data_IF_633623979193
#
_entry.id   IF_633623979193
#
_cell.length_a   1.000
_cell.length_b   1.000
_cell.length_c   1.000
_cell.angle_alpha   90.00
_cell.angle_beta   90.00
_cell.angle_gamma   90.00
#
_symmetry.space_group_name_H-M   'P 1'
#
loop_
_entity.id
_entity.type
_entity.pdbx_description
1 polymer ?
#
# COMPACT_ATOMS: atom_id res chain seq x y z
N UNK A 1 -17.56 -61.13 22.78
CA UNK A 1 -16.63 -60.20 22.86
C UNK A 1 -15.95 -59.84 22.54
N UNK A 2 -15.82 -58.33 22.13
CA UNK A 2 -16.60 -57.50 22.05
C UNK A 2 -17.65 -56.79 21.19
N UNK A 3 -18.56 -55.91 21.26
CA UNK A 3 -18.66 -54.34 22.32
C UNK A 3 -20.51 -54.15 22.22
N UNK A 4 -20.34 -54.09 23.48
CA UNK A 4 -21.81 -53.43 23.81
C UNK A 4 -22.62 -52.22 23.65
N UNK A 5 -23.61 -51.86 23.37
CA UNK A 5 -24.37 -50.26 23.80
C UNK A 5 -24.10 -49.00 24.04
N UNK A 6 -24.96 -48.17 23.27
CA UNK A 6 -24.78 -46.93 23.61
C UNK A 6 -25.79 -46.00 24.57
N UNK A 7 -25.13 -44.83 25.15
CA UNK A 7 -26.25 -44.13 25.86
C UNK A 7 -25.84 -42.25 26.08
N UNK A 8 -27.21 -41.81 25.44
CA UNK A 8 -26.65 -40.61 25.54
C UNK A 8 -26.99 -39.48 26.96
N UNK A 9 -26.54 -38.67 27.01
CA UNK A 9 -27.02 -37.99 27.93
C UNK A 9 -26.88 -35.98 28.04
N UNK A 10 -27.54 -35.08 27.86
CA UNK A 10 -27.39 -33.99 28.21
C UNK A 10 -26.17 -32.92 28.80
N UNK A 11 -25.92 -32.14 27.47
CA UNK A 11 -26.31 -30.34 27.75
C UNK A 11 -26.03 -29.87 29.50
N UNK A 12 -25.62 -29.07 29.37
CA UNK A 12 -24.85 -27.84 29.81
C UNK A 12 -23.91 -26.84 29.31
N UNK A 13 -24.70 -25.28 29.53
CA UNK A 13 -24.05 -24.38 28.37
C UNK A 13 -23.25 -23.33 29.31
N UNK A 14 -21.74 -23.62 28.68
CA UNK A 14 -21.19 -22.27 29.39
C UNK A 14 -20.69 -21.53 28.41
N UNK A 15 -21.22 -20.30 28.30
CA UNK A 15 -21.56 -19.13 27.60
C UNK A 15 -20.30 -18.12 28.21
N UNK A 16 -19.29 -18.99 27.86
CA UNK A 16 -17.53 -18.00 27.90
C UNK A 16 -17.35 -17.31 26.97
N UNK A 17 -17.48 -15.69 27.05
CA UNK A 17 -17.71 -14.74 26.11
C UNK A 17 -15.76 -14.43 25.36
N UNK A 18 -16.21 -15.11 23.52
CA UNK A 18 -15.48 -14.79 22.77
C UNK A 18 -15.56 -13.29 22.38
N UNK A 19 -14.19 -12.46 23.05
CA UNK A 19 -13.89 -11.52 22.70
C UNK A 19 -13.33 -11.69 20.99
N UNK A 20 -13.88 -11.09 20.55
CA UNK A 20 -13.17 -10.99 18.95
C UNK A 20 -11.80 -10.54 18.63
N UNK A 21 -10.82 -11.40 17.97
CA UNK A 21 -9.34 -11.10 18.17
C UNK A 21 -9.14 -10.00 16.98
N UNK A 22 -8.00 -9.09 17.04
CA UNK A 22 -7.67 -7.81 16.03
C UNK A 22 -8.14 -8.26 14.57
N UNK A 23 -7.84 -9.79 14.05
CA UNK A 23 -8.30 -9.86 12.30
C UNK A 23 -9.95 -10.17 12.34
N UNK A 24 -10.68 -10.28 13.19
CA UNK A 24 -12.03 -10.65 13.03
C UNK A 24 -12.26 -8.76 13.21
N UNK A 25 -11.75 -8.05 13.36
CA UNK A 25 -12.37 -6.28 13.18
C UNK A 25 -12.28 -5.90 11.79
N UNK A 26 -11.64 -6.56 11.07
CA UNK A 26 -11.72 -6.59 9.11
C UNK A 26 -12.04 -7.12 8.97
N UNK A 27 -13.25 -7.50 9.28
CA UNK A 27 -14.28 -7.80 8.25
C UNK A 27 -15.65 -7.72 9.18
N UNK A 28 -15.88 -6.29 9.04
CA UNK A 28 -17.43 -5.69 9.29
C UNK A 28 -17.35 -4.82 7.87
N UNK A 29 -18.06 -5.00 6.89
CA UNK A 29 -18.77 -4.29 6.05
C UNK A 29 -18.20 -3.18 4.68
N UNK A 30 -17.75 -3.87 3.82
CA UNK A 30 -17.81 -3.13 2.54
C UNK A 30 -19.09 -1.90 2.34
N UNK A 31 -18.90 -0.97 1.93
CA UNK A 31 -19.17 0.31 1.50
C UNK A 31 -20.46 -0.24 0.59
N UNK A 32 -21.82 -0.88 1.23
CA UNK A 32 -22.69 -0.83 0.28
C UNK A 32 -22.97 0.27 0.22
N UNK A 33 -22.88 0.27 -1.77
CA UNK A 33 -22.89 1.64 -2.75
C UNK A 33 -24.08 1.94 -2.70
N UNK A 34 -25.57 2.06 -1.79
CA UNK A 34 -26.55 2.67 -1.73
C UNK A 34 -27.01 3.06 -0.38
N UNK A 35 -26.57 4.27 0.20
CA UNK A 35 -27.00 5.22 1.42
C UNK A 35 -25.91 5.79 2.40
N UNK A 36 -25.75 7.29 1.63
CA UNK A 36 -25.77 8.11 3.17
C UNK A 36 -24.52 8.41 3.33
N UNK A 37 -23.17 7.77 3.08
CA UNK A 37 -22.26 7.99 3.72
C UNK A 37 -21.47 9.00 3.68
N UNK A 38 -21.45 9.34 2.53
CA UNK A 38 -21.05 10.44 1.79
C UNK A 38 -21.49 11.56 2.34
N UNK A 39 -21.99 12.39 3.58
CA UNK A 39 -22.41 13.45 4.06
C UNK A 39 -22.00 13.73 5.23
N UNK A 40 -20.57 13.80 5.30
CA UNK A 40 -20.26 14.11 6.76
C UNK A 40 -19.74 15.38 6.71
N UNK A 41 -21.02 16.59 6.90
CA UNK A 41 -20.39 18.33 6.31
C UNK A 41 -19.11 18.39 6.81
N UNK A 42 -18.36 18.48 5.72
CA UNK A 42 -16.94 19.70 5.94
C UNK A 42 -17.31 20.68 6.12
N UNK A 43 -17.21 21.22 7.63
CA UNK A 43 -16.82 23.15 7.30
C UNK A 43 -16.07 23.55 6.95
N UNK A 44 -16.01 25.01 6.56
CA UNK A 44 -15.55 25.69 5.69
C UNK A 44 -13.95 25.50 5.86
N UNK A 45 -13.30 24.85 5.13
CA UNK A 45 -11.41 25.22 5.38
C UNK A 45 -11.39 26.17 4.06
N UNK A 46 -11.54 27.19 4.64
CA UNK A 46 -10.64 28.52 3.54
C UNK A 46 -9.17 28.37 3.36
N UNK A 47 -8.95 27.98 2.25
CA UNK A 47 -8.24 28.89 1.70
C UNK A 47 -7.28 28.30 0.38
N UNK A 48 -8.27 29.04 -0.73
CA UNK A 48 -7.15 28.45 -1.92
C UNK A 48 -7.41 27.12 -2.47
N UNK A 49 -7.82 26.80 -4.29
CA UNK A 49 -8.68 25.47 -4.43
C UNK A 49 -7.59 24.41 -4.75
N UNK A 50 -7.66 23.53 -3.84
CA UNK A 50 -7.01 22.03 -4.38
C UNK A 50 -8.49 21.57 -4.89
N UNK A 51 -8.33 21.31 -6.19
CA UNK A 51 -9.10 20.52 -7.18
C UNK A 51 -9.58 19.30 -6.28
N UNK A 52 -10.95 19.57 -5.80
CA UNK A 52 -11.76 18.20 -4.64
C UNK A 52 -12.22 16.93 -5.83
N UNK A 53 -10.93 16.29 -6.52
CA UNK A 53 -11.18 15.16 -6.40
C UNK A 53 -11.55 14.65 -5.65
N UNK A 54 -12.66 14.25 -4.98
CA UNK A 54 -13.37 13.33 -4.42
C UNK A 54 -13.33 12.08 -4.37
N UNK A 55 -11.89 11.65 -3.89
CA UNK A 55 -11.17 9.89 -4.24
C UNK A 55 -12.65 9.24 -3.60
N UNK A 56 -12.89 8.92 -4.44
CA UNK A 56 -13.81 7.30 -4.18
C UNK A 56 -12.79 6.67 -3.11
N UNK A 57 -14.01 6.33 -2.03
CA UNK A 57 -13.52 5.67 -0.81
C UNK A 57 -13.56 4.42 -1.10
N UNK A 58 -12.43 3.47 -1.96
CA UNK A 58 -12.38 2.46 -2.66
C UNK A 58 -11.31 2.25 -3.45
N UNK A 59 -10.85 3.74 -4.12
CA UNK A 59 -10.00 2.96 -5.38
C UNK A 59 -8.59 2.84 -4.73
N UNK A 60 -8.29 1.64 -5.32
CA UNK A 60 -7.12 1.23 -5.15
C UNK A 60 -5.98 2.22 -5.90
N UNK A 61 -5.12 2.02 -5.03
CA UNK A 61 -3.68 3.14 -5.15
C UNK A 61 -2.80 2.29 -5.93
N UNK A 62 -2.15 2.87 -7.25
CA UNK A 62 -1.12 2.15 -8.03
C UNK A 62 0.02 2.82 -7.52
N UNK A 63 1.54 2.14 -6.92
CA UNK A 63 2.57 2.74 -6.59
C UNK A 63 3.43 2.39 -7.65
N UNK A 64 4.40 3.40 -8.10
CA UNK A 64 5.37 2.92 -8.85
C UNK A 64 6.55 2.08 -7.86
N UNK A 65 6.96 1.39 -7.41
CA UNK A 65 8.52 1.40 -6.37
C UNK A 65 9.68 1.26 -7.30
N UNK A 66 10.44 2.37 -7.25
CA UNK A 66 11.83 2.95 -7.24
C UNK A 66 12.94 2.13 -6.50
N UNK A 67 13.88 1.37 -6.87
CA UNK A 67 15.02 0.60 -6.18
C UNK A 67 14.15 -0.63 -5.97
N UNK A 68 15.34 -1.51 -6.24
CA UNK A 68 14.76 -3.27 -6.36
C UNK A 68 15.83 -3.77 -5.00
N UNK A 69 16.06 -3.02 -4.23
CA UNK A 69 17.52 -3.16 -2.96
C UNK A 69 16.38 -4.13 -1.96
N UNK A 70 17.44 -4.84 -1.18
CA UNK A 70 16.66 -5.27 0.38
C UNK A 70 15.71 -4.91 0.72
N UNK A 71 15.18 -3.48 0.89
CA UNK A 71 14.24 -2.64 1.21
C UNK A 71 13.36 -2.67 0.45
N UNK A 72 13.37 -2.61 -0.59
CA UNK A 72 12.11 -2.91 -1.58
C UNK A 72 11.63 -4.33 -1.52
N UNK A 73 11.89 -5.00 -1.47
CA UNK A 73 11.46 -6.77 -1.08
C UNK A 73 10.59 -6.67 0.05
N UNK A 74 11.43 -5.83 1.31
CA UNK A 74 10.15 -5.70 2.24
C UNK A 74 8.83 -4.79 2.04
N UNK A 75 8.87 -3.47 1.30
CA UNK A 75 7.90 -2.57 1.14
C UNK A 75 6.92 -3.27 0.10
N UNK A 76 7.05 -3.98 -1.13
CA UNK A 76 6.57 -4.82 -1.85
C UNK A 76 5.78 -6.22 -1.05
N UNK A 77 6.54 -6.56 0.26
CA UNK A 77 5.56 -7.76 0.71
C UNK A 77 4.54 -6.93 1.61
N UNK A 78 5.05 -5.93 2.13
CA UNK A 78 3.61 -5.14 2.79
C UNK A 78 3.04 -4.56 1.75
N UNK A 79 3.35 -4.16 0.33
CA UNK A 79 1.66 -4.26 -0.34
C UNK A 79 1.21 -5.07 -0.65
N UNK A 80 1.76 -6.22 -1.18
CA UNK A 80 1.05 -7.36 -1.07
C UNK A 80 -0.05 -7.62 -0.10
N UNK A 81 0.54 -6.56 1.19
CA UNK A 81 -1.05 -7.22 2.34
C UNK A 81 -2.02 -5.84 2.22
N UNK A 82 -1.86 -5.12 1.75
CA UNK A 82 -2.48 -3.66 1.62
C UNK A 82 -3.51 -4.05 0.48
N UNK A 83 -4.81 -4.40 0.54
CA UNK A 83 -5.90 -4.38 -0.86
C UNK A 83 -6.11 -3.16 -1.38
N UNK A 84 -5.80 -1.91 -0.70
CA UNK A 84 -6.18 -0.45 -1.20
C UNK A 84 -4.97 -0.10 -1.81
N UNK A 85 -3.69 -0.81 -2.08
CA UNK A 85 -2.44 -0.28 -2.68
C UNK A 85 -2.15 -1.82 -4.30
N UNK A 86 -1.60 -0.99 -4.83
CA UNK A 86 -0.75 -1.93 -5.73
C UNK A 86 0.38 -1.63 -6.17
N UNK A 87 1.56 -2.58 -6.45
CA UNK A 87 2.63 -2.10 -7.34
C UNK A 87 2.62 -2.23 -8.61
N UNK A 88 2.65 -1.53 -9.55
CA UNK A 88 1.99 -1.33 -11.02
C UNK A 88 3.51 -1.31 -11.83
N UNK A 89 4.64 -0.73 -11.48
CA UNK A 89 5.75 -0.80 -11.90
C UNK A 89 6.96 -0.56 -10.84
N UNK A 90 8.39 -1.35 -11.71
CA UNK A 90 9.23 -1.16 -10.65
C UNK A 90 10.65 -0.90 -11.50
N UNK A 91 11.28 -0.14 -10.93
CA UNK A 91 12.43 0.59 -11.64
C UNK A 91 13.26 0.08 -11.06
N UNK A 92 14.73 -0.02 -11.37
CA UNK A 92 16.34 -0.19 -10.93
C UNK A 92 17.17 -0.48 -12.22
N UNK A 93 18.20 0.52 -11.61
CA UNK A 93 19.49 0.54 -12.84
C UNK A 93 20.18 -0.50 -13.00
N UNK A 94 19.68 -1.72 -12.54
CA UNK A 94 20.60 -3.13 -12.36
C UNK A 94 18.84 -4.04 -12.70
N UNK A 95 19.45 -4.49 -14.26
CA UNK A 95 17.70 -4.86 -14.93
C UNK A 95 17.48 -6.04 -13.95
N UNK A 96 18.75 -7.15 -13.74
CA UNK A 96 17.48 -8.22 -13.25
C UNK A 96 17.16 -8.09 -11.93
N UNK A 97 17.51 -7.19 -11.41
CA UNK A 97 17.00 -6.76 -9.45
C UNK A 97 15.52 -6.37 -10.00
N UNK A 98 15.23 -5.29 -11.26
CA UNK A 98 14.38 -4.74 -11.54
C UNK A 98 13.28 -5.77 -12.03
N UNK A 99 14.14 -6.69 -12.35
CA UNK A 99 13.09 -7.76 -13.65
C UNK A 99 12.35 -8.89 -12.72
N UNK A 100 13.29 -9.30 -11.14
CA UNK A 100 13.17 -10.24 -10.16
C UNK A 100 12.08 -9.99 -9.35
N UNK A 101 12.26 -8.36 -9.37
CA UNK A 101 10.98 -7.73 -7.65
C UNK A 101 9.63 -7.36 -8.82
N UNK A 102 9.65 -7.17 -9.67
CA UNK A 102 8.75 -6.72 -10.63
C UNK A 102 7.94 -8.44 -10.94
N UNK A 103 8.79 -9.34 -11.08
CA UNK A 103 8.20 -10.72 -10.94
C UNK A 103 7.05 -11.21 -9.80
N UNK A 104 8.00 -10.93 -8.90
CA UNK A 104 7.20 -11.27 -7.67
C UNK A 104 5.81 -10.15 -7.43
N UNK A 105 6.14 -8.94 -8.32
CA UNK A 105 4.64 -8.05 -7.90
C UNK A 105 3.71 -8.72 -8.80
N UNK A 106 3.68 -9.76 -9.40
CA UNK A 106 2.62 -10.29 -10.52
C UNK A 106 2.85 -9.93 -12.13
N UNK A 107 4.34 -10.08 -12.13
CA UNK A 107 4.80 -9.65 -13.62
C UNK A 107 4.61 -8.38 -14.09
N UNK A 108 4.91 -7.18 -13.24
CA UNK A 108 4.53 -5.47 -13.51
C UNK A 108 5.50 -5.42 -14.63
N UNK A 109 5.26 -4.12 -14.86
CA UNK A 109 6.43 -3.19 -15.78
C UNK A 109 7.47 -3.10 -14.80
N UNK A 110 8.38 -3.20 -15.75
CA UNK A 110 10.10 -2.79 -14.93
C UNK A 110 10.76 -1.98 -15.87
N UNK A 111 11.95 -0.97 -15.82
CA UNK A 111 12.66 -0.45 -16.98
C UNK A 111 13.98 0.11 -15.39
N UNK A 112 15.02 0.16 -16.25
CA UNK A 112 16.43 0.42 -16.06
C UNK A 112 16.23 2.33 -15.76
N UNK A 113 15.62 3.01 -16.41
CA UNK A 113 15.17 4.47 -16.18
C UNK A 113 13.92 4.54 -15.54
N UNK A 114 14.13 5.19 -14.22
CA UNK A 114 12.86 5.24 -13.76
C UNK A 114 11.80 5.98 -14.55
N UNK A 115 12.47 7.39 -15.03
CA UNK A 115 11.63 8.09 -15.79
C UNK A 115 10.61 7.23 -16.88
N UNK A 116 10.87 6.18 -17.26
CA UNK A 116 10.06 5.62 -18.16
C UNK A 116 8.72 4.93 -17.58
N UNK A 117 8.29 4.99 -15.83
CA UNK A 117 7.79 4.39 -14.99
C UNK A 117 6.73 5.35 -14.21
N UNK A 118 7.62 6.55 -13.60
CA UNK A 118 6.93 7.35 -12.96
C UNK A 118 5.80 8.14 -13.17
N UNK A 119 5.59 7.93 -14.31
CA UNK A 119 3.73 8.31 -14.61
C UNK A 119 3.04 7.21 -14.44
N UNK A 120 3.18 5.97 -14.25
CA UNK A 120 2.54 5.09 -14.44
C UNK A 120 1.48 4.60 -13.13
N UNK A 121 1.70 5.68 -11.97
CA UNK A 121 1.35 4.92 -10.65
C UNK A 121 0.68 6.36 -10.18
N UNK A 122 -0.67 6.06 -9.18
CA UNK A 122 -0.90 7.29 -8.45
C UNK A 122 0.41 7.77 -7.74
N UNK A 123 1.14 6.83 -6.60
CA UNK A 123 1.75 7.06 -6.46
C UNK A 123 3.51 6.72 -6.44
N UNK A 124 4.78 7.14 -5.75
CA UNK A 124 5.74 6.97 -5.76
C UNK A 124 6.43 6.71 -4.11
N UNK A 125 6.91 5.18 -4.10
CA UNK A 125 7.63 4.75 -3.11
C UNK A 125 9.45 4.57 -3.54
N UNK A 126 10.11 5.23 -3.09
CA UNK A 126 11.71 5.98 -2.98
C UNK A 126 12.49 4.67 -2.25
N UNK A 127 12.42 3.34 -2.92
CA UNK A 127 13.76 2.52 -1.66
C UNK A 127 14.75 2.25 -2.64
N UNK A 128 15.73 3.59 -3.26
CA UNK A 128 17.16 3.63 -3.84
C UNK A 128 18.02 3.98 -2.70
N UNK A 129 19.26 3.69 -3.28
CA UNK A 129 20.73 4.52 -1.91
C UNK A 129 19.84 5.71 -1.83
N UNK A 130 20.29 6.12 -0.23
CA UNK A 130 20.22 7.54 0.11
C UNK A 130 20.42 8.61 -0.59
N UNK A 131 21.71 8.67 -1.56
CA UNK A 131 22.35 9.14 -2.46
C UNK A 131 21.41 10.28 -3.51
N UNK A 132 20.53 9.05 -3.87
CA UNK A 132 19.68 9.40 -4.69
C UNK A 132 18.59 9.84 -5.04
N UNK A 133 17.87 9.40 -3.53
CA UNK A 133 16.72 10.33 -2.85
C UNK A 133 16.06 11.26 -3.35
N UNK A 134 16.70 12.35 -3.62
CA UNK A 134 16.28 13.61 -4.03
C UNK A 134 15.97 14.14 -4.90
N UNK A 135 16.91 13.23 -6.07
CA UNK A 135 17.20 13.08 -7.66
C UNK A 135 15.81 12.59 -7.95
N UNK A 136 15.59 11.55 -7.36
CA UNK A 136 14.27 10.55 -7.62
C UNK A 136 13.18 11.02 -6.98
N UNK A 137 13.29 12.11 -5.67
CA UNK A 137 11.95 12.56 -5.52
C UNK A 137 11.74 14.36 -6.35
N UNK A 138 12.36 14.81 -6.48
CA UNK A 138 12.28 15.84 -7.27
C UNK A 138 11.25 15.40 -8.74
N UNK A 139 11.87 14.30 -9.42
CA UNK A 139 11.58 13.85 -10.84
C UNK A 139 9.95 13.45 -10.13
N UNK A 140 9.79 12.91 -9.62
CA UNK A 140 8.45 12.48 -9.15
C UNK A 140 7.15 13.61 -8.72
N UNK A 141 7.80 14.32 -7.94
CA UNK A 141 7.04 15.59 -7.25
C UNK A 141 7.31 16.56 -8.37
N UNK A 142 8.02 16.69 -9.64
CA UNK A 142 7.48 17.44 -10.79
C UNK A 142 6.57 17.06 -11.35
N UNK A 143 5.83 15.30 -11.49
CA UNK A 143 5.20 15.03 -11.79
C UNK A 143 3.54 14.92 -11.16
N UNK A 144 3.60 15.60 -9.89
CA UNK A 144 2.51 15.56 -9.17
C UNK A 144 2.36 14.67 -8.23
N UNK A 145 2.83 13.37 -7.88
CA UNK A 145 3.01 12.24 -7.24
C UNK A 145 3.22 12.57 -5.41
N UNK A 146 2.05 11.78 -4.71
CA UNK A 146 2.52 11.54 -3.38
C UNK A 146 3.64 10.78 -3.92
N UNK A 147 4.77 11.02 -2.65
CA UNK A 147 6.35 10.35 -1.78
C UNK A 147 5.77 9.77 -0.80
N UNK A 148 6.65 8.59 -1.11
CA UNK A 148 6.98 8.11 0.35
C UNK A 148 8.81 7.61 -0.13
N UNK A 149 9.16 8.32 0.66
CA UNK A 149 11.24 8.11 1.02
C UNK A 149 11.40 7.36 1.75
N UNK A 150 12.38 6.16 1.16
CA UNK A 150 13.02 5.79 2.98
C UNK A 150 13.99 6.63 2.92
N UNK A 151 14.14 5.90 4.54
CA UNK A 151 15.24 6.43 5.60
C UNK A 151 16.68 6.06 5.15
N UNK A 152 17.54 7.02 5.85
CA UNK A 152 17.37 8.40 5.89
C UNK A 152 16.80 9.55 4.47
N UNK A 153 16.16 10.31 4.49
CA UNK A 153 15.07 11.25 3.71
C UNK A 153 16.42 11.74 2.82
N UNK A 154 16.90 11.88 3.10
CA UNK A 154 18.48 12.86 2.61
C UNK A 154 19.92 12.96 2.92
N UNK A 155 20.89 12.88 2.30
CA UNK A 155 22.52 12.72 2.83
C UNK A 155 22.73 14.03 3.47
N UNK A 156 22.33 14.90 3.24
CA UNK A 156 22.44 16.44 3.61
C UNK A 156 21.37 17.23 3.58
N UNK A 157 21.37 18.40 4.41
CA UNK A 157 20.53 19.32 4.87
C UNK A 157 20.52 20.21 3.63
N UNK A 158 21.32 20.61 2.76
CA UNK A 158 20.62 21.08 1.38
C UNK A 158 19.74 19.87 0.82
N UNK A 159 20.26 18.63 0.61
CA UNK A 159 19.63 17.82 -0.46
C UNK A 159 17.95 18.00 0.28
N UNK A 160 17.86 18.29 1.41
CA UNK A 160 16.14 17.66 2.08
C UNK A 160 15.95 19.12 1.98
N UNK A 161 16.22 20.39 1.56
CA UNK A 161 15.68 21.60 1.55
C UNK A 161 15.08 21.90 0.20
N UNK A 162 15.29 20.75 -0.87
CA UNK A 162 14.95 21.27 -2.32
C UNK A 162 13.75 20.48 -2.04
#
# INVERSE_FOLDING_TARGET
MPRSTAAASAAERSTSSMTPTLSQRYRAEGCGATSTCCRRDRTPVTLTEHSDAHRDCGSVIKVVLVGAGFIADLHLKAYLQVPDAQVVAVADVDARRAQQLAALAGGVRWATDYHEVLGLGDAVDICTPSASHAEVGMAAAALGKPLHVEKPFALSLADAER
#
